data_IF_168568984459
#
_entry.id   IF_168568984459
#
_cell.length_a   1.000
_cell.length_b   1.000
_cell.length_c   1.000
_cell.angle_alpha   90.00
_cell.angle_beta   90.00
_cell.angle_gamma   90.00
#
_symmetry.space_group_name_H-M   'P 1'
#
loop_
_entity.id
_entity.type
_entity.pdbx_description
1 polymer ?
#
# COMPACT_ATOMS: atom_id res chain seq x y z
N UNK A 1 -18.56 17.04 18.35
CA UNK A 1 -19.61 16.19 19.33
C UNK A 1 -18.21 15.11 19.75
N UNK A 2 -17.15 14.73 18.96
CA UNK A 2 -16.14 13.85 19.54
C UNK A 2 -15.06 14.69 20.45
N UNK A 3 -15.36 15.91 20.41
CA UNK A 3 -14.53 16.89 21.71
C UNK A 3 -14.56 17.06 22.81
N UNK A 4 -16.36 16.78 22.90
CA UNK A 4 -16.50 17.34 24.35
C UNK A 4 -17.80 16.42 24.73
N UNK A 5 -17.50 14.97 24.97
CA UNK A 5 -18.13 14.10 25.54
C UNK A 5 -17.64 14.28 26.96
N UNK A 6 -18.94 14.08 28.13
CA UNK A 6 -18.47 13.43 29.37
C UNK A 6 -17.95 12.01 28.99
N UNK A 7 -17.52 11.50 29.99
CA UNK A 7 -17.04 9.95 29.85
C UNK A 7 -18.74 9.53 30.45
N UNK A 8 -19.08 9.80 30.95
CA UNK A 8 -20.85 9.50 31.52
C UNK A 8 -21.54 9.08 30.42
N UNK A 9 -21.58 10.00 28.82
CA UNK A 9 -22.75 9.58 28.51
C UNK A 9 -22.23 10.25 27.11
N UNK A 10 -21.24 9.74 26.65
CA UNK A 10 -20.76 10.02 25.15
C UNK A 10 -19.85 8.59 24.40
N UNK A 11 -19.97 8.98 22.93
CA UNK A 11 -19.14 7.58 22.44
C UNK A 11 -18.38 6.73 22.79
N UNK A 12 -17.37 7.69 23.34
CA UNK A 12 -16.04 6.45 24.09
C UNK A 12 -16.56 6.04 25.02
N UNK A 13 -17.88 6.26 26.00
CA UNK A 13 -17.95 5.38 27.02
C UNK A 13 -19.00 4.09 26.41
N UNK A 14 -20.00 4.26 25.10
CA UNK A 14 -20.55 3.23 24.35
C UNK A 14 -19.72 2.53 23.50
N UNK A 15 -18.04 3.05 23.00
CA UNK A 15 -17.48 2.06 22.74
C UNK A 15 -16.86 0.88 23.72
N UNK A 16 -16.43 1.76 24.40
CA UNK A 16 -15.74 0.91 25.45
C UNK A 16 -16.75 -0.07 26.47
N UNK A 17 -18.20 -0.04 26.53
CA UNK A 17 -18.76 -0.65 27.19
C UNK A 17 -19.88 -1.44 26.02
N UNK A 18 -20.08 -0.98 25.53
CA UNK A 18 -21.03 -1.95 24.31
C UNK A 18 -20.14 -2.34 23.05
N UNK A 19 -19.33 -1.91 23.01
CA UNK A 19 -18.09 -3.03 21.89
C UNK A 19 -17.26 -4.12 23.00
N UNK A 20 -18.00 -5.55 22.53
CA UNK A 20 -17.24 -6.67 23.17
C UNK A 20 -15.72 -6.56 22.64
N UNK A 21 -14.82 -6.54 24.31
CA UNK A 21 -13.55 -6.86 24.14
C UNK A 21 -12.77 -8.03 23.12
N UNK A 22 -14.26 -8.72 23.24
CA UNK A 22 -13.10 -10.19 21.94
C UNK A 22 -13.34 -9.78 20.83
N UNK A 23 -13.77 -8.57 20.16
CA UNK A 23 -14.21 -8.07 18.83
C UNK A 23 -12.53 -7.74 18.22
N UNK A 24 -12.20 -7.14 19.26
CA UNK A 24 -10.40 -6.19 19.37
C UNK A 24 -9.34 -7.85 19.59
N UNK A 25 -9.63 -8.47 20.26
CA UNK A 25 -9.10 -9.61 20.66
C UNK A 25 -8.80 -10.85 19.77
N UNK A 26 -7.44 -10.40 18.51
CA UNK A 26 -7.10 -11.44 17.93
C UNK A 26 -6.70 -12.71 18.63
N UNK A 27 -6.41 -13.05 19.44
CA UNK A 27 -6.34 -14.32 20.38
C UNK A 27 -7.65 -15.46 20.15
N UNK A 28 -9.32 -14.41 19.83
CA UNK A 28 -10.48 -14.87 20.16
C UNK A 28 -11.26 -14.59 18.73
N UNK A 29 -10.24 -14.49 17.74
CA UNK A 29 -10.95 -13.92 15.97
C UNK A 29 -11.27 -12.93 16.01
N UNK A 30 -11.22 -11.62 17.01
CA UNK A 30 -11.30 -10.31 16.83
C UNK A 30 -9.98 -10.00 15.85
N UNK A 31 -10.19 -8.83 15.81
CA UNK A 31 -9.14 -7.97 14.25
C UNK A 31 -8.99 -6.54 14.55
N UNK A 32 -7.93 -6.32 14.88
CA UNK A 32 -6.86 -4.61 14.89
C UNK A 32 -8.13 -3.86 13.50
N UNK A 33 -7.94 -5.24 12.37
CA UNK A 33 -8.54 -4.22 11.00
C UNK A 33 -10.12 -3.87 11.29
N UNK A 34 -10.75 -4.28 12.61
CA UNK A 34 -12.05 -3.56 13.06
C UNK A 34 -12.14 -1.90 12.75
N UNK A 35 -11.22 -1.69 13.02
CA UNK A 35 -10.88 0.04 12.58
C UNK A 35 -11.20 0.64 11.14
N UNK A 36 -10.65 -0.26 10.85
CA UNK A 36 -10.73 0.02 9.19
C UNK A 36 -12.17 -0.05 8.57
N UNK A 37 -12.72 -1.19 8.67
CA UNK A 37 -14.12 -0.95 8.30
C UNK A 37 -15.19 -0.34 9.01
N UNK A 38 -14.96 0.41 10.23
CA UNK A 38 -15.42 1.55 10.76
C UNK A 38 -15.17 2.46 10.20
N UNK A 39 -13.95 3.14 9.73
CA UNK A 39 -13.63 4.36 9.03
C UNK A 39 -14.38 3.73 7.45
N UNK A 40 -14.26 2.47 7.40
CA UNK A 40 -15.26 2.40 5.64
C UNK A 40 -16.72 2.84 5.28
N UNK A 41 -17.48 2.51 6.55
CA UNK A 41 -18.49 2.57 6.94
C UNK A 41 -19.06 4.30 7.20
N UNK A 42 -17.91 4.74 7.44
CA UNK A 42 -17.73 6.27 7.89
C UNK A 42 -17.75 6.98 6.38
N UNK A 43 -17.30 6.45 5.16
CA UNK A 43 -17.22 7.32 4.13
C UNK A 43 -18.30 6.45 3.40
N UNK A 44 -18.43 5.63 3.82
CA UNK A 44 -19.83 5.29 2.74
C UNK A 44 -20.89 6.44 2.13
N UNK A 45 -21.04 7.53 3.02
CA UNK A 45 -22.02 8.21 2.51
C UNK A 45 -21.09 9.17 1.65
N UNK A 46 -20.29 9.73 1.97
CA UNK A 46 -19.76 10.86 1.25
C UNK A 46 -18.98 10.11 0.32
N UNK A 47 -18.76 8.52 -0.20
CA UNK A 47 -18.35 8.14 -1.43
C UNK A 47 -19.63 8.30 -2.49
N UNK A 48 -20.91 7.80 -2.01
CA UNK A 48 -22.23 7.89 -2.64
C UNK A 48 -22.20 9.42 -3.26
N UNK A 49 -22.17 10.40 -2.39
CA UNK A 49 -22.75 11.71 -2.56
C UNK A 49 -21.07 12.01 -4.04
N UNK A 50 -19.69 11.65 -3.70
CA UNK A 50 -19.30 11.82 -5.05
C UNK A 50 -19.42 11.46 -6.09
N UNK A 51 -19.49 9.88 -5.97
CA UNK A 51 -19.34 9.27 -7.06
C UNK A 51 -20.80 8.58 -8.24
N UNK A 52 -22.06 8.66 -7.12
CA UNK A 52 -22.76 8.43 -7.32
C UNK A 52 -23.93 9.73 -7.68
N UNK A 53 -24.06 11.09 -7.01
CA UNK A 53 -24.66 12.01 -6.78
C UNK A 53 -24.12 12.90 -7.50
N UNK A 54 -23.17 13.00 -7.50
CA UNK A 54 -22.32 14.31 -8.33
C UNK A 54 -21.84 14.14 -10.07
N UNK A 55 -21.50 12.93 -10.16
CA UNK A 55 -20.85 12.30 -11.17
C UNK A 55 -19.84 12.90 -12.02
N UNK A 56 -19.46 13.83 -11.74
CA UNK A 56 -18.40 14.93 -12.61
C UNK A 56 -17.18 14.57 -12.14
N UNK A 57 -15.92 15.20 -12.83
CA UNK A 57 -14.46 15.08 -12.01
C UNK A 57 -14.30 15.18 -10.30
N UNK A 58 -13.86 14.26 -10.37
CA UNK A 58 -13.80 13.90 -8.72
C UNK A 58 -12.82 15.33 -7.86
N UNK A 59 -13.05 16.56 -7.32
CA UNK A 59 -12.32 17.14 -6.45
C UNK A 59 -11.21 16.86 -6.00
N UNK A 60 -9.89 17.59 -5.38
CA UNK A 60 -8.62 17.27 -4.95
C UNK A 60 -9.14 16.67 -3.54
N UNK A 61 -9.93 17.18 -2.82
CA UNK A 61 -10.75 17.01 -1.25
C UNK A 61 -11.40 15.72 -1.09
N UNK A 62 -11.92 15.16 -2.00
CA UNK A 62 -12.92 14.52 -2.39
C UNK A 62 -12.46 12.94 -2.75
N UNK A 63 -10.77 12.74 -3.64
CA UNK A 63 -10.41 12.14 -4.08
C UNK A 63 -10.53 10.97 -3.19
N UNK A 64 -10.12 10.88 -1.71
CA UNK A 64 -10.21 9.47 -0.71
C UNK A 64 -11.22 8.87 -0.50
N UNK A 65 -12.38 10.06 -0.49
CA UNK A 65 -13.77 9.64 -0.52
C UNK A 65 -14.21 8.50 -1.47
N UNK A 66 -13.78 9.19 -2.92
CA UNK A 66 -14.06 8.46 -4.72
C UNK A 66 -13.30 7.00 -4.46
N UNK A 67 -12.43 7.20 -3.98
CA UNK A 67 -11.09 5.89 -4.33
C UNK A 67 -11.15 5.08 -2.95
N UNK A 68 -11.85 5.79 -2.27
CA UNK A 68 -11.79 4.30 -0.93
C UNK A 68 -12.04 2.94 -1.01
N UNK A 69 -11.86 1.81 -1.39
CA UNK A 69 -12.25 0.67 -1.36
C UNK A 69 -11.71 -0.43 -0.13
N UNK A 70 -12.32 -1.26 0.28
CA UNK A 70 -11.83 -2.12 1.63
C UNK A 70 -11.58 -3.03 0.64
N UNK A 71 -9.88 -3.70 0.92
CA UNK A 71 -9.91 -4.90 0.42
C UNK A 71 -10.35 -5.85 1.29
N UNK A 72 -11.04 -6.93 0.67
CA UNK A 72 -11.65 -8.48 1.75
C UNK A 72 -10.45 -9.40 2.30
N UNK A 73 -10.25 -9.28 3.29
CA UNK A 73 -9.51 -10.13 3.85
C UNK A 73 -8.72 -11.52 3.03
N UNK A 74 -9.03 -12.08 2.32
CA UNK A 74 -9.37 -13.17 1.89
C UNK A 74 -7.93 -12.78 0.55
N UNK A 75 -8.20 -11.56 -0.09
CA UNK A 75 -7.62 -10.93 -1.08
C UNK A 75 -6.74 -10.83 -0.96
N UNK A 76 -6.40 -9.58 0.98
CA UNK A 76 -4.95 -9.36 1.33
C UNK A 76 -4.00 -10.49 1.54
N UNK A 77 -4.56 -11.66 1.81
CA UNK A 77 -3.52 -12.83 1.95
C UNK A 77 -3.63 -13.54 0.86
N UNK A 78 -4.17 -13.48 -0.10
CA UNK A 78 -3.75 -14.03 -1.08
C UNK A 78 -2.89 -12.95 -2.24
N UNK A 79 -2.94 -12.17 -2.10
CA UNK A 79 -1.70 -11.24 -2.59
C UNK A 79 -0.66 -11.18 -1.98
N UNK A 80 -0.82 -11.13 -0.65
CA UNK A 80 0.74 -11.15 0.35
C UNK A 80 1.47 -12.73 0.16
N UNK A 81 0.60 -13.29 0.28
CA UNK A 81 1.06 -15.15 0.19
C UNK A 81 1.18 -15.23 -1.28
N UNK A 82 1.32 -15.15 -1.64
CA UNK A 82 1.48 -15.18 -3.55
C UNK A 82 3.00 -14.00 -3.68
N UNK A 83 3.12 -12.89 -3.24
CA UNK A 83 4.21 -12.27 -3.50
C UNK A 83 5.60 -12.37 -2.30
N UNK A 84 5.15 -11.72 -1.20
CA UNK A 84 5.93 -11.81 0.12
C UNK A 84 6.46 -13.07 0.28
N UNK A 85 4.97 -14.43 1.11
CA UNK A 85 5.17 -15.56 1.44
C UNK A 85 6.46 -16.39 0.00
N UNK A 86 6.01 -15.93 -1.31
CA UNK A 86 6.39 -16.60 -2.63
C UNK A 86 7.73 -16.35 -2.37
N UNK A 87 7.83 -14.96 -2.28
CA UNK A 87 9.89 -14.45 -2.09
C UNK A 87 10.43 -14.98 -1.27
N UNK A 88 9.97 -15.47 0.21
CA UNK A 88 10.68 -16.22 0.95
C UNK A 88 10.95 -17.92 0.77
N UNK A 89 10.03 -18.28 -0.09
CA UNK A 89 9.99 -19.42 -0.26
C UNK A 89 10.59 -19.91 -1.53
N UNK A 90 11.04 -19.21 -2.19
CA UNK A 90 12.19 -19.21 -3.41
C UNK A 90 13.84 -19.66 -2.92
N UNK A 91 14.14 -18.84 -1.30
CA UNK A 91 15.00 -19.09 -1.04
C UNK A 91 15.30 -19.99 0.44
N UNK A 92 13.97 -20.25 0.60
CA UNK A 92 13.48 -21.25 1.61
C UNK A 92 12.62 -22.08 1.36
N UNK A 93 12.51 -23.45 0.80
CA UNK A 93 11.68 -24.07 -0.56
C UNK A 93 11.35 -24.84 0.68
N UNK A 94 11.44 -25.48 1.66
CA UNK A 94 11.72 -26.75 2.95
C UNK A 94 10.92 -26.38 3.65
N UNK A 95 10.61 -24.59 3.90
CA UNK A 95 10.37 -23.69 5.31
C UNK A 95 8.61 -24.12 5.36
N UNK A 96 8.52 -24.57 6.91
CA UNK A 96 7.42 -24.59 7.24
C UNK A 96 6.07 -23.64 7.75
N UNK A 97 7.01 -22.46 7.38
CA UNK A 97 6.44 -21.26 6.50
C UNK A 97 5.39 -21.44 5.44
N UNK A 98 5.36 -22.30 4.80
CA UNK A 98 4.65 -22.74 3.30
C UNK A 98 3.40 -23.24 4.17
N UNK A 99 3.20 -23.98 5.03
CA UNK A 99 1.94 -23.92 5.75
C UNK A 99 0.89 -23.46 6.41
N UNK A 100 1.72 -21.92 6.41
CA UNK A 100 1.25 -21.20 7.22
C UNK A 100 0.40 -19.97 6.57
N UNK A 101 0.52 -20.16 5.13
CA UNK A 101 0.19 -19.30 3.97
C UNK A 101 -0.75 -20.36 3.19
N UNK A 102 -2.28 -19.79 4.14
CA UNK A 102 -3.42 -20.13 3.64
C UNK A 102 -4.12 -19.75 2.25
N UNK A 103 -3.20 -18.73 1.72
CA UNK A 103 -3.56 -18.71 0.15
C UNK A 103 -2.58 -18.67 -0.55
N UNK A 104 -1.93 -19.56 -0.51
CA UNK A 104 -0.54 -19.38 -1.36
C UNK A 104 -1.28 -20.95 -2.50
N UNK A 105 -1.16 -19.83 -4.08
CA UNK A 105 -1.50 -21.32 -4.53
C UNK A 105 -0.72 -22.08 -5.20
N UNK A 106 -1.26 -23.31 -5.61
CA UNK A 106 -0.37 -24.29 -5.96
C UNK A 106 0.37 -24.11 -7.41
N UNK A 107 1.84 -24.02 -7.50
CA UNK A 107 2.44 -23.54 -8.47
C UNK A 107 3.99 -23.57 -8.43
N UNK A 108 4.62 -23.66 -9.37
CA UNK A 108 6.21 -23.79 -8.77
C UNK A 108 7.06 -22.84 -8.47
N UNK A 109 7.82 -23.28 -7.29
CA UNK A 109 8.87 -22.11 -6.58
C UNK A 109 10.20 -22.12 -7.05
N UNK A 110 10.40 -21.69 -7.99
CA UNK A 110 11.88 -21.51 -8.72
C UNK A 110 12.65 -21.09 -7.63
N UNK A 111 13.74 -22.06 -7.25
CA UNK A 111 15.31 -21.49 -5.89
C UNK A 111 15.60 -20.54 -6.31
N UNK A 112 15.88 -19.73 -5.38
CA UNK A 112 16.73 -18.21 -5.74
C UNK A 112 17.87 -18.92 -4.99
N UNK A 113 19.34 -18.89 -5.20
CA UNK A 113 20.44 -18.97 -4.53
C UNK A 113 21.44 -17.87 -4.30
N UNK A 114 20.42 -16.41 -4.50
CA UNK A 114 21.45 -15.48 -3.87
C UNK A 114 21.16 -15.42 -2.14
N UNK A 115 22.23 -14.47 -1.70
CA UNK A 115 22.12 -14.23 -0.45
C UNK A 115 20.65 -13.43 -0.12
N UNK A 116 20.29 -14.12 0.84
CA UNK A 116 18.37 -13.79 1.51
C UNK A 116 18.83 -13.43 2.99
N UNK A 117 18.64 -11.95 3.57
CA UNK A 117 18.71 -11.45 4.60
C UNK A 117 17.06 -10.97 4.99
N UNK A 118 16.60 -11.36 6.04
CA UNK A 118 14.83 -11.04 6.42
C UNK A 118 14.79 -9.58 6.54
N UNK A 119 15.62 -9.25 7.51
CA UNK A 119 16.00 -7.83 8.20
C UNK A 119 16.06 -6.29 6.72
N UNK A 120 16.09 -7.42 5.37
CA UNK A 120 16.59 -6.54 4.37
C UNK A 120 15.55 -6.38 3.44
N UNK A 121 14.59 -7.21 3.59
CA UNK A 121 13.44 -7.20 3.00
C UNK A 121 12.37 -6.11 2.60
N UNK A 122 11.97 -5.43 2.04
CA UNK A 122 11.28 -4.76 1.93
C UNK A 122 9.75 -4.66 0.98
N UNK A 123 8.54 -4.21 1.79
CA UNK A 123 7.22 -4.16 1.39
C UNK A 123 6.82 -3.24 1.46
N UNK A 124 6.24 -2.62 0.37
CA UNK A 124 4.97 -1.63 0.10
C UNK A 124 4.15 -1.49 0.10
N UNK A 125 3.25 -0.99 0.20
CA UNK A 125 1.94 -0.34 -0.66
C UNK A 125 1.95 1.07 -0.25
N UNK A 126 1.61 1.21 -1.48
CA UNK A 126 1.56 2.87 -1.86
C UNK A 126 0.13 3.90 -1.94
N UNK A 127 -1.02 2.85 -1.70
CA UNK A 127 -2.22 3.16 -1.50
C UNK A 127 -2.82 2.15 -0.12
N UNK A 128 -1.77 2.78 1.33
CA UNK A 128 -2.22 1.68 2.24
C UNK A 128 -3.82 2.21 2.66
N UNK A 129 -4.31 3.22 2.73
CA UNK A 129 -5.65 3.48 3.40
C UNK A 129 -5.36 2.91 4.54
N UNK A 130 -6.10 2.03 5.15
CA UNK A 130 -6.06 1.72 6.88
C UNK A 130 -5.33 0.85 7.19
N UNK A 131 -4.09 0.65 6.20
CA UNK A 131 -3.27 -0.28 6.44
C UNK A 131 -3.09 -1.72 6.78
N UNK A 132 -4.36 -2.52 5.95
CA UNK A 132 -4.78 -3.82 6.50
C UNK A 132 -4.12 -4.56 5.54
N UNK A 133 -3.04 -4.45 4.16
CA UNK A 133 -2.39 -5.36 3.61
C UNK A 133 -0.86 -4.83 4.57
N UNK A 134 -0.50 -4.25 5.09
CA UNK A 134 0.63 -4.00 5.68
C UNK A 134 0.67 -4.73 7.00
N UNK A 135 -0.64 -4.60 7.93
CA UNK A 135 -1.45 -5.30 9.05
C UNK A 135 -0.78 -7.10 8.61
N UNK A 136 -1.35 -7.57 7.98
CA UNK A 136 -0.90 -8.96 7.19
C UNK A 136 0.40 -9.42 7.15
N UNK A 137 0.70 -8.41 6.20
CA UNK A 137 2.36 -8.82 5.93
C UNK A 137 3.15 -8.33 7.24
N UNK A 138 2.77 -7.76 8.45
CA UNK A 138 3.69 -7.76 9.65
C UNK A 138 3.57 -9.62 10.01
N UNK A 139 2.35 -9.87 9.68
CA UNK A 139 2.07 -11.14 10.91
C UNK A 139 3.12 -12.19 9.45
N UNK A 140 3.23 -12.28 7.93
CA UNK A 140 3.74 -13.21 7.57
C UNK A 140 4.88 -13.08 7.92
N UNK A 141 5.92 -11.71 8.01
CA UNK A 141 6.78 -10.85 8.32
C UNK A 141 7.58 -12.08 9.68
N UNK A 142 6.36 -11.55 10.64
CA UNK A 142 6.69 -12.18 11.74
C UNK A 142 6.96 -13.91 12.00
N UNK A 143 5.83 -14.78 10.70
CA UNK A 143 6.28 -15.54 11.29
C UNK A 143 7.96 -16.77 10.48
N UNK A 144 8.04 -15.70 9.37
CA UNK A 144 9.56 -15.79 8.68
C UNK A 144 10.34 -15.63 9.54
N UNK A 145 10.46 -14.36 9.96
CA UNK A 145 11.69 -14.04 11.77
C UNK A 145 11.35 -15.23 12.33
N UNK A 146 10.75 -16.05 13.27
CA UNK A 146 10.31 -17.01 13.70
C UNK A 146 11.33 -18.21 13.33
N UNK A 147 10.73 -18.53 11.73
CA UNK A 147 11.67 -19.78 11.18
C UNK A 147 12.85 -19.13 11.00
N UNK A 148 13.77 -18.07 10.80
CA UNK A 148 15.12 -17.79 11.14
C UNK A 148 15.21 -17.95 12.45
N UNK A 149 14.57 -18.10 13.47
CA UNK A 149 15.20 -18.62 15.13
C UNK A 149 15.44 -16.80 15.47
N UNK A 150 15.03 -16.18 15.41
CA UNK A 150 14.68 -14.51 15.76
C UNK A 150 13.64 -14.52 16.99
N UNK A 151 14.13 -13.65 18.16
CA UNK A 151 13.51 -13.49 19.45
C UNK A 151 11.81 -12.59 18.49
N UNK A 152 10.65 -13.12 19.39
CA UNK A 152 9.54 -12.25 18.93
C UNK A 152 9.84 -10.61 18.74
N UNK A 153 10.21 -10.21 19.57
CA UNK A 153 10.38 -8.88 20.20
C UNK A 153 11.18 -7.71 19.30
N UNK A 154 12.44 -9.01 18.74
CA UNK A 154 13.26 -8.47 18.27
C UNK A 154 13.06 -8.27 16.58
N UNK A 155 12.30 -9.53 16.20
CA UNK A 155 11.57 -9.36 15.40
C UNK A 155 10.40 -8.35 14.74
N UNK A 156 9.57 -8.51 15.54
CA UNK A 156 8.76 -7.37 16.06
C UNK A 156 9.14 -5.67 15.06
N UNK A 157 10.52 -5.22 16.26
CA UNK A 157 10.78 -3.95 16.22
C UNK A 157 11.65 -3.98 14.80
N UNK A 158 12.49 -5.02 14.21
CA UNK A 158 12.78 -5.18 12.70
C UNK A 158 11.37 -4.58 11.81
N UNK A 159 10.57 -5.37 11.76
CA UNK A 159 9.37 -5.55 10.74
C UNK A 159 9.36 -4.35 10.72
N UNK A 160 8.93 -3.10 11.82
CA UNK A 160 8.39 -2.06 11.52
C UNK A 160 9.51 -0.78 11.20
N UNK A 161 11.00 -1.03 11.66
CA UNK A 161 12.24 -0.47 11.09
C UNK A 161 12.55 -0.05 9.80
N UNK A 162 12.47 -1.26 9.19
CA UNK A 162 13.22 -2.24 7.98
C UNK A 162 12.22 -2.71 7.08
N UNK A 163 11.19 -3.33 7.67
CA UNK A 163 10.63 -3.89 6.18
C UNK A 163 9.20 -3.57 5.44
N UNK A 164 8.38 -3.00 6.72
CA UNK A 164 7.24 -2.35 5.76
C UNK A 164 7.35 -1.35 5.56
N UNK A 165 6.86 -0.28 4.82
CA UNK A 165 6.76 1.11 4.36
C UNK A 165 5.24 1.10 3.42
N UNK A 166 4.69 2.26 3.74
CA UNK A 166 3.20 2.71 3.14
C UNK A 166 3.00 4.30 2.77
N UNK A 167 1.96 4.71 2.02
CA UNK A 167 2.04 5.81 1.48
C UNK A 167 0.52 5.96 1.36
N UNK A 168 0.12 7.39 1.78
CA UNK A 168 -1.50 7.84 1.87
C UNK A 168 -1.66 9.20 1.47
N UNK A 169 -3.07 9.21 0.99
CA UNK A 169 -3.19 10.67 0.75
C UNK A 169 -4.21 11.28 1.78
N UNK A 170 -4.67 9.84 2.20
CA UNK A 170 -5.73 10.45 3.43
C UNK A 170 -4.76 10.50 4.84
N UNK A 171 -5.40 11.18 5.56
CA UNK A 171 -4.58 11.77 6.88
C UNK A 171 -5.18 10.78 8.01
N UNK A 172 -6.51 10.85 7.65
CA UNK A 172 -7.15 9.66 8.76
C UNK A 172 -6.86 8.80 8.44
N UNK A 173 -6.81 8.24 7.20
CA UNK A 173 -6.71 6.61 6.86
C UNK A 173 -5.23 5.95 7.19
N UNK A 174 -4.17 7.36 7.22
CA UNK A 174 -2.76 7.53 7.60
C UNK A 174 -2.86 7.17 9.46
N UNK A 175 -3.79 7.78 10.11
CA UNK A 175 -3.47 7.43 11.12
C UNK A 175 -4.00 6.14 11.37
N UNK A 176 -4.58 5.54 11.21
CA UNK A 176 -5.43 4.52 11.44
C UNK A 176 -4.23 2.98 10.72
N UNK A 177 -3.51 3.41 9.77
CA UNK A 177 -2.66 2.37 9.82
C UNK A 177 -1.14 2.68 10.35
N UNK A 178 -1.05 3.87 11.27
CA UNK A 178 -0.38 3.58 12.39
C UNK A 178 -0.83 3.42 13.25
N UNK A 179 -1.86 3.55 13.67
CA UNK A 179 -2.15 2.70 15.38
C UNK A 179 -2.15 1.23 14.88
N UNK A 180 -2.99 1.04 13.88
CA UNK A 180 -2.86 -0.41 13.42
C UNK A 180 -1.34 -1.41 13.44
N UNK A 181 -0.73 -0.69 13.50
CA UNK A 181 0.96 -1.50 13.18
C UNK A 181 1.50 -1.05 14.76
N UNK A 182 1.10 -0.46 15.06
CA UNK A 182 1.98 0.05 16.34
C UNK A 182 0.79 -0.73 17.67
N UNK A 183 -0.32 -0.98 17.52
CA UNK A 183 -0.71 -2.00 18.49
C UNK A 183 -0.41 -4.17 17.94
N UNK A 184 0.06 -3.94 16.51
CA UNK A 184 0.78 -5.26 15.88
C UNK A 184 2.46 -5.47 17.11
N UNK A 185 2.77 -4.09 17.02
CA UNK A 185 4.23 -3.79 17.19
C UNK A 185 4.00 -3.70 19.04
N UNK A 186 2.66 -2.97 19.95
CA UNK A 186 2.89 -3.49 21.23
C UNK A 186 2.45 -4.94 21.62
N UNK A 187 1.87 -5.41 20.80
CA UNK A 187 1.94 -6.78 21.12
C UNK A 187 3.10 -8.23 21.72
N UNK A 188 3.98 -7.37 20.92
CA UNK A 188 5.81 -8.17 21.22
C UNK A 188 6.42 -7.44 21.98
N UNK A 189 6.17 -5.99 22.17
CA UNK A 189 7.06 -5.23 22.56
C UNK A 189 5.91 -4.23 23.78
N UNK A 190 5.87 -4.17 25.08
CA UNK A 190 4.93 -3.16 25.46
C UNK A 190 5.33 -1.72 26.05
N UNK A 191 6.73 -2.27 25.56
CA UNK A 191 7.31 -0.47 25.86
C UNK A 191 7.81 0.17 24.66
N UNK A 192 6.91 -0.44 23.89
CA UNK A 192 7.33 -0.10 22.17
C UNK A 192 6.79 1.53 22.20
N UNK A 193 5.36 1.91 22.35
CA UNK A 193 5.01 3.39 22.70
C UNK A 193 5.65 3.95 23.35
N UNK A 194 6.70 3.74 24.15
CA UNK A 194 7.62 4.70 25.49
C UNK A 194 8.57 4.91 24.52
N UNK A 195 9.04 4.24 23.37
CA UNK A 195 10.18 4.67 22.29
C UNK A 195 9.86 5.39 21.42
N UNK A 196 10.75 5.96 21.14
CA UNK A 196 10.76 6.93 19.47
C UNK A 196 10.85 5.66 18.09
N UNK A 197 9.87 4.62 18.50
CA UNK A 197 9.77 3.75 17.28
C UNK A 197 8.97 4.19 15.90
N UNK A 198 9.25 4.87 15.24
CA UNK A 198 8.54 4.79 14.36
C UNK A 198 8.27 4.12 12.95
N UNK A 199 6.79 3.47 12.36
CA UNK A 199 7.44 2.97 11.33
C UNK A 199 7.42 4.17 9.86
N UNK A 200 7.96 2.98 8.63
CA UNK A 200 8.39 3.96 7.70
C UNK A 200 6.98 4.17 6.49
N UNK A 201 5.81 4.76 7.17
CA UNK A 201 4.98 5.05 6.62
C UNK A 201 4.84 6.50 6.48
N UNK A 202 4.04 6.92 5.76
CA UNK A 202 3.80 8.59 5.28
C UNK A 202 3.11 8.87 4.66
N UNK A 203 2.27 10.24 4.74
CA UNK A 203 1.08 10.71 3.93
C UNK A 203 1.95 12.02 3.43
N UNK A 204 1.10 12.13 2.11
CA UNK A 204 1.50 13.29 1.12
C UNK A 204 0.50 14.94 1.87
N UNK A 205 1.45 15.67 1.89
CA UNK A 205 1.32 16.65 2.65
C UNK A 205 1.87 17.72 0.95
N UNK A 206 0.94 19.05 0.81
CA UNK A 206 1.59 19.83 0.04
C UNK A 206 2.29 20.36 0.49
N UNK A 207 3.13 20.58 -0.74
CA UNK A 207 4.75 21.52 0.07
C UNK A 207 4.40 23.05 0.97
N UNK A 208 5.05 23.47 1.38
CA UNK A 208 4.82 24.66 1.98
C UNK A 208 5.55 26.03 0.77
N UNK A 209 4.93 27.20 0.91
CA UNK A 209 5.28 28.42 0.45
C UNK A 209 7.12 28.53 1.14
N UNK A 210 7.53 28.17 -0.54
CA UNK A 210 9.40 28.25 -0.07
C UNK A 210 9.64 29.51 -0.45
N UNK A 211 10.10 30.29 0.29
CA UNK A 211 10.90 31.67 -0.08
C UNK A 211 12.28 31.85 -0.36
N UNK A 212 12.79 32.66 -1.25
CA UNK A 212 14.08 33.07 -1.13
C UNK A 212 14.51 33.34 0.37
N UNK A 213 13.67 34.21 1.16
CA UNK A 213 14.55 34.30 2.56
C UNK A 213 14.40 33.15 3.32
N UNK A 214 13.72 31.95 3.33
CA UNK A 214 13.76 30.79 3.83
C UNK A 214 15.31 30.33 3.45
N UNK A 215 15.43 30.34 1.93
CA UNK A 215 16.66 29.58 1.31
C UNK A 215 17.86 29.82 1.67
N UNK A 216 17.86 31.14 1.40
CA UNK A 216 18.87 32.03 2.29
C UNK A 216 19.33 31.65 3.77
N UNK A 217 18.50 30.94 4.41
CA UNK A 217 19.30 31.01 6.03
C UNK A 217 19.44 29.57 6.26
N UNK A 218 18.93 28.79 4.91
CA UNK A 218 19.69 27.54 5.02
C UNK A 218 21.45 27.37 4.81
N UNK A 219 22.04 26.48 5.75
CA UNK A 219 22.92 26.16 5.90
C UNK A 219 23.95 24.97 4.34
N UNK A 220 23.52 25.36 3.34
CA UNK A 220 23.75 24.51 2.48
C UNK A 220 24.49 25.19 0.91
N UNK A 221 25.16 23.75 0.30
CA UNK A 221 25.31 24.13 -1.09
C UNK A 221 24.66 24.60 -1.84
N UNK A 222 24.79 25.54 -3.17
CA UNK A 222 24.10 25.25 -4.07
C UNK A 222 22.79 24.41 -4.95
N UNK A 223 23.39 23.24 -4.58
CA UNK A 223 22.78 22.36 -5.54
C UNK A 223 22.08 21.51 -4.09
N UNK A 224 21.52 21.65 -3.56
CA UNK A 224 21.11 20.79 -2.22
C UNK A 224 20.18 21.99 -2.05
N UNK A 225 20.28 23.25 -2.59
CA UNK A 225 19.21 24.23 -1.98
C UNK A 225 18.20 24.20 -3.51
N UNK A 226 18.75 23.96 -4.44
CA UNK A 226 18.17 23.28 -5.62
C UNK A 226 17.26 22.53 -5.83
N UNK A 227 17.77 21.30 -5.22
CA UNK A 227 17.00 19.81 -4.57
C UNK A 227 16.10 20.31 -3.79
N UNK A 228 16.21 21.10 -2.98
CA UNK A 228 15.33 21.78 -1.95
C UNK A 228 13.85 22.47 -2.58
N UNK A 229 14.31 23.32 -3.87
CA UNK A 229 13.21 24.14 -4.74
C UNK A 229 12.63 23.00 -5.65
N UNK A 230 12.82 21.83 -6.12
CA UNK A 230 12.95 21.25 -6.83
C UNK A 230 11.93 20.16 -6.23
N UNK A 231 11.83 19.54 -4.85
CA UNK A 231 11.35 18.48 -4.45
C UNK A 231 9.94 19.44 -4.08
N UNK A 232 10.09 20.74 -3.38
CA UNK A 232 9.01 21.42 -3.30
C UNK A 232 7.71 21.95 -4.21
N UNK A 233 8.21 21.63 -5.19
CA UNK A 233 7.70 22.28 -6.74
C UNK A 233 6.63 20.42 -7.53
N UNK A 234 7.72 19.82 -7.07
CA UNK A 234 7.29 18.46 -7.44
C UNK A 234 5.88 17.95 -6.20
N UNK A 235 5.43 18.40 -4.82
CA UNK A 235 5.06 18.21 -3.71
C UNK A 235 3.98 19.20 -3.62
N UNK A 236 3.71 20.01 -4.64
CA UNK A 236 2.54 20.88 -4.86
C UNK A 236 1.13 20.70 -4.72
N UNK A 237 1.29 19.69 -5.79
CA UNK A 237 -0.07 18.94 -6.06
C UNK A 237 -0.02 17.45 -5.47
N UNK A 238 0.78 17.43 -4.41
CA UNK A 238 0.65 16.00 -3.73
C UNK A 238 0.15 15.28 -3.43
N UNK A 239 -1.43 16.18 -2.72
CA UNK A 239 -2.51 15.70 -2.26
C UNK A 239 -3.64 15.22 -3.54
N UNK A 240 -3.48 15.57 -4.68
CA UNK A 240 -4.10 15.43 -5.42
C UNK A 240 -3.40 13.82 -6.50
N UNK A 241 -2.13 14.03 -6.54
CA UNK A 241 -1.03 13.44 -7.72
C UNK A 241 -0.68 11.71 -6.46
N UNK A 242 -0.56 12.15 -5.45
CA UNK A 242 -0.44 10.85 -4.39
C UNK A 242 1.36 10.28 -5.13
N UNK A 243 1.12 8.87 -4.82
CA UNK A 243 2.26 8.19 -4.82
C UNK A 243 2.58 7.89 -6.50
N UNK A 244 1.86 8.40 -7.40
CA UNK A 244 2.16 8.53 -9.01
C UNK A 244 3.30 9.80 -9.29
N UNK A 245 3.52 10.83 -8.00
CA UNK A 245 4.91 12.13 -8.67
C UNK A 245 5.33 11.37 -8.96
N UNK A 246 6.62 11.42 -9.95
CA UNK A 246 7.56 11.27 -10.72
C UNK A 246 8.96 12.29 -10.11
N UNK A 247 9.72 11.32 -9.54
CA UNK A 247 11.42 11.75 -8.40
C UNK A 247 12.06 11.80 -9.30
N UNK A 248 13.17 12.47 -9.67
CA UNK A 248 14.58 12.18 -9.77
C UNK A 248 15.18 11.59 -8.78
N UNK A 249 15.90 10.05 -9.37
CA UNK A 249 15.96 9.38 -8.43
C UNK A 249 17.79 9.38 -7.81
N UNK A 250 18.09 10.95 -7.48
CA UNK A 250 19.64 10.90 -7.31
C UNK A 250 19.10 12.33 -5.95
N UNK A 251 18.69 12.40 -5.83
CA UNK A 251 18.62 13.36 -4.72
C UNK A 251 19.41 13.66 -3.21
N UNK A 252 20.10 14.38 -3.14
CA UNK A 252 20.95 14.42 -2.07
C UNK A 252 20.02 14.89 -0.75
N UNK A 253 18.90 13.22 -0.25
CA UNK A 253 18.41 13.15 0.58
C UNK A 253 18.78 13.79 2.28
N UNK A 254 20.19 13.15 2.33
CA UNK A 254 21.22 13.75 3.34
C UNK A 254 21.43 14.95 3.48
N UNK A 255 21.77 15.60 2.72
CA UNK A 255 22.14 17.07 2.87
C UNK A 255 21.21 17.89 2.91
N UNK A 256 19.29 17.60 2.44
CA UNK A 256 18.69 18.28 2.40
C UNK A 256 17.94 18.35 3.80
N UNK A 257 18.12 17.13 4.65
CA UNK A 257 18.17 16.99 6.19
C UNK A 257 19.16 17.44 6.81
N UNK A 258 20.35 17.39 6.59
CA UNK A 258 21.60 17.87 7.18
C UNK A 258 21.20 19.82 7.28
N UNK A 259 20.66 20.61 6.19
CA UNK A 259 20.12 22.10 5.85
C UNK A 259 19.21 21.94 6.66
N UNK A 260 18.19 21.71 7.04
CA UNK A 260 16.87 21.68 7.15
C UNK A 260 16.53 21.57 8.52
N UNK A 261 17.22 20.28 9.41
CA UNK A 261 17.26 20.42 10.74
C UNK A 261 17.24 20.79 12.06
N UNK A 262 18.74 21.85 11.05
CA UNK A 262 19.11 23.13 12.56
C UNK A 262 17.77 24.15 12.55
N UNK A 263 17.41 24.14 11.16
CA UNK A 263 16.23 25.24 11.16
C UNK A 263 14.45 24.90 11.91
N UNK A 264 14.34 23.08 11.46
CA UNK A 264 13.05 22.82 12.28
C UNK A 264 13.52 22.46 13.38
N UNK A 265 14.48 22.65 14.41
CA UNK A 265 14.41 22.27 15.67
C UNK A 265 15.22 23.36 16.58
N UNK A 266 15.19 25.34 15.67
CA UNK A 266 15.44 25.79 16.56
C UNK A 266 14.59 26.45 17.77
N UNK A 267 15.39 26.69 18.72
CA UNK A 267 14.51 26.75 20.35
C UNK A 267 13.89 28.21 20.14
N UNK A 268 14.67 29.44 18.70
CA UNK A 268 13.72 30.75 18.89
C UNK A 268 12.84 30.28 18.07
N UNK A 269 11.58 31.15 18.27
CA UNK A 269 10.16 31.39 17.00
C UNK A 269 10.97 32.21 16.32
N UNK A 270 11.13 31.87 15.19
CA UNK A 270 11.15 32.47 13.56
C UNK A 270 9.93 33.27 13.50
N UNK A 271 10.21 34.78 13.35
CA UNK A 271 8.66 35.56 13.09
C UNK A 271 8.17 35.25 11.32
N UNK A 272 9.02 34.61 10.73
CA UNK A 272 8.83 33.51 9.39
C UNK A 272 8.09 32.97 9.25
N UNK A 273 7.84 32.26 10.07
CA UNK A 273 7.13 30.61 10.04
C UNK A 273 8.26 29.38 9.51
N UNK A 274 9.80 29.79 9.60
CA UNK A 274 10.94 29.06 8.76
C UNK A 274 10.99 27.57 9.14
N UNK A 275 10.70 27.50 11.12
CA UNK A 275 10.68 26.55 11.41
C UNK A 275 9.52 25.40 10.98
N UNK A 276 8.47 25.84 11.09
CA UNK A 276 7.55 24.93 10.57
C UNK A 276 7.30 24.56 9.16
N UNK A 277 7.93 25.34 8.42
CA UNK A 277 8.43 25.36 6.84
C UNK A 277 9.44 23.98 6.49
N UNK A 278 10.50 24.26 7.41
CA UNK A 278 11.71 23.19 7.40
C UNK A 278 10.88 21.75 7.98
N UNK A 279 10.09 21.92 8.61
CA UNK A 279 9.50 20.23 9.93
C UNK A 279 9.18 19.89 8.37
N UNK A 280 7.95 20.95 7.73
CA UNK A 280 6.89 20.13 6.38
C UNK A 280 8.26 19.65 5.60
N UNK A 281 9.23 20.20 5.00
CA UNK A 281 9.99 20.07 3.60
C UNK A 281 10.48 18.76 4.47
N UNK A 282 11.17 18.21 5.91
CA UNK A 282 11.64 17.11 6.10
C UNK A 282 10.62 15.88 5.97
N UNK A 283 8.99 16.14 6.23
CA UNK A 283 8.13 14.96 6.00
C UNK A 283 7.90 14.71 4.30
N UNK A 284 8.28 15.60 3.49
CA UNK A 284 7.96 15.51 1.96
C UNK A 284 9.65 14.88 1.59
N UNK A 285 10.36 15.10 2.62
CA UNK A 285 11.70 14.58 2.03
C UNK A 285 11.72 12.91 2.67
N UNK A 286 11.37 12.94 3.38
CA UNK A 286 11.40 11.57 4.04
C UNK A 286 9.73 10.58 2.96
N UNK A 287 8.99 11.11 2.90
CA UNK A 287 7.83 10.52 1.70
C UNK A 287 8.67 10.59 0.36
N UNK A 288 9.09 11.82 0.03
CA UNK A 288 10.39 10.91 -1.44
C UNK A 288 11.46 10.55 -1.71
N UNK A 289 12.34 10.06 -0.49
CA UNK A 289 12.70 8.95 -0.10
C UNK A 289 12.05 7.22 0.53
N UNK A 290 11.27 7.69 0.34
CA UNK A 290 10.36 6.12 0.26
C UNK A 290 10.29 6.09 -1.17
N UNK A 291 9.58 7.24 -1.79
CA UNK A 291 8.91 6.83 -3.35
C UNK A 291 9.91 6.55 -4.16
N UNK A 292 11.40 6.71 -3.97
CA UNK A 292 12.14 7.02 -5.15
C UNK A 292 13.08 5.58 -4.36
N UNK A 293 12.72 4.70 -3.90
CA UNK A 293 13.17 3.41 -3.10
C UNK A 293 12.56 2.04 -4.34
N UNK A 294 13.59 1.20 -4.21
CA UNK A 294 12.90 0.40 -5.20
C UNK A 294 12.54 -1.22 -4.04
N UNK A 295 11.32 -1.96 -3.98
CA UNK A 295 11.22 -2.61 -2.90
C UNK A 295 10.97 -4.60 -3.83
N UNK A 296 11.21 -4.92 -2.48
CA UNK A 296 11.39 -6.75 -2.75
C UNK A 296 9.89 -7.27 -3.65
N UNK A 297 8.75 -6.26 -2.54
CA UNK A 297 7.27 -6.97 -2.83
C UNK A 297 6.51 -5.29 -2.54
N UNK A 298 5.64 -5.40 -3.75
CA UNK A 298 4.85 -4.07 -3.90
C UNK A 298 3.18 -4.64 -3.73
N UNK A 299 2.44 -4.13 -2.67
CA UNK A 299 1.16 -4.69 -2.57
C UNK A 299 -0.11 -4.05 -2.71
N UNK A 300 -0.76 -3.14 -3.33
CA UNK A 300 -1.54 -2.26 -3.04
C UNK A 300 -3.08 -3.07 -3.81
N UNK A 301 -3.98 -2.51 -2.95
CA UNK A 301 -5.33 -2.35 -4.01
C UNK A 301 -5.28 -0.72 -4.21
N UNK A 302 -5.00 -0.61 -5.55
CA UNK A 302 -4.66 1.33 -6.26
C UNK A 302 -6.23 1.61 -6.10
N UNK A 303 -6.32 3.04 -6.17
CA UNK A 303 -7.56 3.80 -6.62
C UNK A 303 -8.18 3.61 -8.00
N UNK A 304 -9.57 3.69 -8.01
CA UNK A 304 -10.05 3.19 -9.31
C UNK A 304 -10.42 4.61 -9.50
N UNK A 305 -9.83 5.45 -10.80
CA UNK A 305 -10.75 6.87 -11.10
C UNK A 305 -10.26 6.82 -12.22
N UNK A 306 -11.03 7.27 -13.16
CA UNK A 306 -11.69 7.90 -14.78
C UNK A 306 -11.72 8.76 -14.32
N UNK A 307 -12.75 9.74 -13.77
CA UNK A 307 -13.11 10.50 -13.81
C UNK A 307 -12.16 11.64 -13.08
N UNK A 308 -11.19 11.70 -13.41
CA UNK A 308 -9.69 12.70 -13.28
C UNK A 308 -9.80 14.05 -13.05
N UNK A 309 -9.76 15.04 -12.09
CA UNK A 309 -10.06 16.15 -12.15
C UNK A 309 -8.76 16.76 -13.00
N UNK A 310 -8.87 18.11 -13.45
CA UNK A 310 -7.86 18.72 -14.60
C UNK A 310 -6.50 18.50 -14.29
N UNK A 311 -6.06 19.02 -12.74
CA UNK A 311 -4.36 18.68 -12.60
C UNK A 311 -3.97 17.10 -12.67
N UNK A 312 -4.44 16.46 -12.06
CA UNK A 312 -4.33 14.71 -12.19
C UNK A 312 -4.17 14.32 -13.54
N UNK A 313 -5.67 14.50 -14.43
CA UNK A 313 -6.01 14.40 -15.89
C UNK A 313 -4.49 14.96 -16.70
N UNK A 314 -4.11 15.89 -16.60
CA UNK A 314 -2.50 16.66 -17.06
C UNK A 314 -1.36 16.25 -16.51
N UNK A 315 -1.42 15.36 -15.84
CA UNK A 315 0.00 14.87 -15.25
C UNK A 315 0.22 13.35 -15.55
N UNK A 316 -1.16 12.46 -15.34
CA UNK A 316 -1.21 11.57 -16.07
C UNK A 316 -1.12 11.64 -17.80
N UNK A 317 -1.66 11.99 -18.14
CA UNK A 317 -1.47 12.21 -19.56
C UNK A 317 0.37 12.21 -20.10
N UNK A 318 0.36 13.27 -19.33
CA UNK A 318 1.88 14.00 -19.35
C UNK A 318 3.09 12.78 -19.36
N UNK A 319 2.82 11.48 -17.96
CA UNK A 319 3.92 10.93 -17.66
C UNK A 319 3.96 9.67 -17.90
N UNK A 320 2.52 9.22 -17.70
CA UNK A 320 1.80 8.35 -18.23
C UNK A 320 0.80 7.76 -19.07
N UNK A 321 0.95 8.32 -20.73
CA UNK A 321 -0.26 8.65 -21.56
C UNK A 321 -0.53 7.52 -22.14
N UNK A 322 0.27 6.28 -22.33
CA UNK A 322 -0.22 5.12 -22.63
C UNK A 322 -1.03 4.11 -21.50
N UNK A 323 -0.93 4.24 -20.32
CA UNK A 323 -1.79 4.11 -19.21
C UNK A 323 -2.60 4.91 -18.57
N UNK A 324 -3.26 5.96 -19.24
CA UNK A 324 -4.05 6.67 -18.87
C UNK A 324 -5.44 6.48 -18.66
N UNK A 325 -5.89 5.62 -18.76
CA UNK A 325 -7.48 5.27 -18.72
C UNK A 325 -8.32 5.55 -17.63
N UNK A 326 -7.48 5.00 -16.69
CA UNK A 326 -7.55 5.11 -15.24
C UNK A 326 -7.02 5.48 -14.09
N UNK A 327 -7.16 5.23 -13.37
CA UNK A 327 -5.98 5.85 -12.28
C UNK A 327 -5.04 4.27 -11.79
N UNK A 328 -5.64 3.17 -11.59
CA UNK A 328 -5.19 1.78 -10.98
C UNK A 328 -4.82 1.60 -12.45
N UNK A 329 -4.62 1.58 -13.36
CA UNK A 329 -3.54 1.18 -14.86
C UNK A 329 -2.40 2.04 -14.70
N UNK A 330 -2.38 3.46 -14.41
CA UNK A 330 -1.18 3.68 -13.69
C UNK A 330 0.04 3.62 -12.95
N UNK A 331 -1.23 2.99 -11.66
CA UNK A 331 -0.45 2.59 -10.50
C UNK A 331 0.44 0.93 -10.95
N UNK A 332 -0.34 0.54 -11.54
CA UNK A 332 0.29 -1.01 -11.99
C UNK A 332 1.44 -0.66 -12.71
N UNK A 333 1.68 0.04 -13.57
CA UNK A 333 2.87 0.26 -14.46
C UNK A 333 3.93 0.98 -13.53
N UNK A 334 3.53 2.13 -12.68
CA UNK A 334 4.20 2.50 -11.49
C UNK A 334 5.28 2.12 -10.90
N UNK A 335 4.43 0.71 -10.07
CA UNK A 335 4.59 0.12 -9.50
C UNK A 335 5.22 -1.21 -9.62
N UNK A 336 5.23 -1.50 -10.95
CA UNK A 336 6.64 -2.42 -11.94
C UNK A 336 7.94 -1.86 -11.46
N UNK A 337 8.07 -0.43 -12.20
CA UNK A 337 9.47 0.26 -11.99
C UNK A 337 9.67 0.32 -10.69
N UNK A 338 8.54 0.40 -8.94
CA UNK A 338 8.93 0.71 -8.04
C UNK A 338 9.48 -1.11 -7.31
N UNK A 339 9.35 -1.86 -8.01
CA UNK A 339 9.20 -3.28 -8.09
C UNK A 339 11.23 -4.01 -8.16
N UNK A 340 11.70 -4.45 -7.34
CA UNK A 340 13.31 -4.62 -8.51
C UNK A 340 13.10 -5.72 -8.79
N UNK A 341 14.17 -5.99 -9.55
CA UNK A 341 14.22 -7.25 -10.85
C UNK A 341 13.81 -8.31 -9.68
N UNK A 342 13.26 -9.50 -9.79
CA UNK A 342 12.60 -10.51 -9.26
C UNK A 342 11.83 -10.17 -7.86
N UNK A 343 11.48 -9.11 -8.27
CA UNK A 343 10.72 -8.90 -7.12
C UNK A 343 9.14 -8.91 -7.53
N UNK A 344 8.23 -9.07 -6.27
CA UNK A 344 7.02 -9.49 -7.17
C UNK A 344 5.56 -8.14 -6.41
N UNK A 345 4.75 -8.24 -7.57
CA UNK A 345 3.64 -6.59 -7.11
C UNK A 345 2.24 -7.65 -6.78
N UNK A 346 1.47 -7.40 -6.41
CA UNK A 346 0.49 -7.52 -6.02
C UNK A 346 -1.24 -6.57 -5.92
N UNK A 347 -1.90 -7.07 -6.90
CA UNK A 347 -2.78 -6.17 -6.81
C UNK A 347 -4.17 -6.81 -6.87
N UNK A 348 -5.23 -5.88 -6.53
CA UNK A 348 -6.46 -5.85 -6.80
C UNK A 348 -7.04 -4.79 -7.67
N UNK A 349 -7.82 -5.10 -8.77
CA UNK A 349 -7.83 -3.72 -9.50
C UNK A 349 -9.55 -4.32 -10.53
N UNK A 350 -10.14 -3.55 -11.09
CA UNK A 350 -10.95 -3.73 -11.97
C UNK A 350 -10.36 -4.54 -12.72
N UNK A 351 -10.95 -6.09 -13.47
CA UNK A 351 -10.52 -7.17 -14.43
C UNK A 351 -10.80 -5.63 -15.78
N UNK A 352 -11.32 -5.41 -16.31
CA UNK A 352 -11.55 -4.72 -17.61
C UNK A 352 -10.02 -4.37 -18.29
N UNK A 353 -9.59 -4.02 -17.60
CA UNK A 353 -8.12 -4.01 -18.50
C UNK A 353 -7.42 -5.19 -19.12
N UNK A 354 -8.12 -6.65 -18.56
CA UNK A 354 -7.71 -7.58 -19.40
C UNK A 354 -8.73 -7.50 -20.96
N UNK A 355 -9.55 -6.93 -20.92
CA UNK A 355 -10.50 -7.29 -21.98
C UNK A 355 -10.59 -6.03 -22.82
N UNK A 356 -10.81 -4.62 -22.39
CA UNK A 356 -10.74 -3.64 -23.02
C UNK A 356 -9.49 -2.97 -23.88
N UNK A 357 -9.99 -2.06 -25.32
CA UNK A 357 -9.57 -1.68 -26.15
C UNK A 357 -8.38 -0.44 -25.55
N UNK A 358 -9.01 0.52 -24.63
CA UNK A 358 -8.19 1.38 -23.73
C UNK A 358 -6.55 1.00 -23.29
N UNK A 359 -7.20 -0.73 -22.68
CA UNK A 359 -5.64 -1.01 -22.19
C UNK A 359 -4.78 -2.11 -22.21
N UNK A 360 -4.84 -2.20 -23.53
CA UNK A 360 -4.16 -2.71 -24.70
C UNK A 360 -2.78 -2.18 -25.03
N UNK A 361 -2.55 -0.87 -24.76
CA UNK A 361 -0.99 -0.99 -24.51
C UNK A 361 -0.12 -1.33 -22.89
N UNK A 362 -1.21 -1.12 -21.53
CA UNK A 362 -0.86 -1.71 -20.61
C UNK A 362 -0.94 -3.36 -20.49
N UNK A 363 -1.54 -4.26 -21.18
CA UNK A 363 -1.57 -5.45 -21.08
C UNK A 363 -0.36 -6.21 -22.33
N UNK A 364 -0.04 -5.49 -23.56
CA UNK A 364 1.28 -5.89 -24.25
C UNK A 364 2.29 -4.98 -23.31
N UNK A 365 2.36 -3.86 -22.79
CA UNK A 365 3.82 -4.02 -21.61
C UNK A 365 3.66 -5.03 -20.26
N UNK A 366 2.45 -5.44 -20.25
CA UNK A 366 2.48 -6.53 -18.69
C UNK A 366 3.38 -7.73 -19.41
N UNK A 367 2.60 -8.41 -20.79
CA UNK A 367 3.04 -9.54 -21.50
C UNK A 367 4.26 -9.57 -21.71
N UNK A 368 5.28 -8.60 -22.08
CA UNK A 368 6.16 -8.29 -22.63
C UNK A 368 7.15 -8.34 -21.62
N UNK A 369 7.02 -7.58 -20.24
CA UNK A 369 8.33 -7.18 -19.44
C UNK A 369 8.30 -7.56 -17.95
N UNK A 370 7.16 -8.26 -17.69
CA UNK A 370 7.10 -8.61 -16.27
C UNK A 370 6.07 -10.24 -16.53
N UNK A 371 6.15 -11.22 -15.64
CA UNK A 371 5.34 -12.64 -15.41
C UNK A 371 4.34 -12.14 -14.63
N UNK A 372 2.94 -12.92 -15.25
CA UNK A 372 1.87 -12.82 -14.08
C UNK A 372 2.03 -14.17 -13.65
N UNK A 373 2.38 -14.42 -12.72
CA UNK A 373 2.97 -14.94 -11.69
C UNK A 373 1.18 -16.03 -11.31
N UNK A 374 0.40 -14.77 -11.14
CA UNK A 374 -1.17 -15.53 -10.48
C UNK A 374 -2.02 -14.69 -10.67
N UNK A 375 -3.51 -15.07 -10.92
CA UNK A 375 -4.67 -14.49 -11.17
C UNK A 375 -5.57 -14.74 -11.17
N UNK A 376 -6.94 -14.36 -10.21
CA UNK A 376 -7.72 -14.78 -9.97
C UNK A 376 -8.66 -13.97 -10.28
N UNK A 377 -9.66 -14.60 -11.17
CA UNK A 377 -10.86 -13.18 -12.38
C UNK A 377 -11.99 -14.17 -11.25
N UNK A 378 -12.67 -12.75 -10.40
CA UNK A 378 -13.77 -13.46 -9.70
C UNK A 378 -15.38 -13.09 -10.20
N UNK A 379 -15.67 -13.10 -9.81
CA UNK A 379 -17.64 -13.46 -10.41
C UNK A 379 -17.88 -12.10 -10.40
N UNK A 380 -18.88 -11.35 -11.65
CA UNK A 380 -18.93 -9.53 -11.64
C UNK A 380 -19.69 -9.25 -10.34
N UNK A 381 -20.41 -9.71 -9.88
CA UNK A 381 -21.29 -9.11 -8.35
C UNK A 381 -20.43 -9.69 -6.91
N UNK A 382 -19.68 -10.11 -7.04
CA UNK A 382 -18.92 -11.04 -5.75
C UNK A 382 -18.30 -9.95 -5.18
N UNK A 383 -18.02 -8.64 -5.00
CA UNK A 383 -18.05 -7.11 -4.46
C UNK A 383 -18.78 -6.48 -4.72
N UNK A 384 -19.51 -6.68 -3.45
CA UNK A 384 -20.83 -5.67 -3.27
C UNK A 384 -20.95 -3.89 -3.68
N UNK A 385 -19.67 -3.55 -2.61
CA UNK A 385 -19.09 -2.16 -2.44
C UNK A 385 -18.39 -1.95 -3.71
N UNK A 386 -18.56 -2.69 -4.89
CA UNK A 386 -17.64 -2.27 -6.02
C UNK A 386 -18.92 -2.12 -7.63
N UNK A 387 -19.24 -1.12 -7.87
CA UNK A 387 -20.00 -1.29 -9.07
C UNK A 387 -19.35 -1.83 -10.14
N UNK A 388 -18.04 -2.42 -10.17
CA UNK A 388 -17.40 -2.25 -11.22
C UNK A 388 -16.96 -4.67 -10.80
N UNK A 389 -16.88 -5.03 -11.73
CA UNK A 389 -16.22 -6.83 -11.53
C UNK A 389 -14.40 -6.51 -11.22
N UNK A 390 -14.07 -7.29 -10.41
CA UNK A 390 -12.65 -7.20 -9.97
C UNK A 390 -11.97 -8.29 -10.19
N UNK A 391 -10.74 -7.92 -10.35
CA UNK A 391 -10.09 -9.34 -10.17
C UNK A 391 -8.93 -8.72 -9.24
N UNK A 392 -7.99 -9.92 -8.84
CA UNK A 392 -7.13 -10.22 -7.91
C UNK A 392 -5.61 -10.84 -8.28
N UNK A 393 -4.23 -10.34 -8.56
CA UNK A 393 -3.13 -10.81 -9.19
C UNK A 393 -1.68 -10.25 -9.13
N UNK A 394 -1.20 -11.30 -9.32
CA UNK A 394 0.27 -11.47 -8.44
C UNK A 394 1.35 -11.03 -10.24
N UNK A 395 2.37 -10.41 -9.97
CA UNK A 395 3.16 -10.31 -10.85
C UNK A 395 4.62 -10.28 -10.59
N UNK A 396 5.22 -10.83 -11.25
CA UNK A 396 6.99 -10.93 -10.89
C UNK A 396 7.78 -10.23 -11.65
N UNK A 397 8.25 -9.32 -11.45
CA UNK A 397 9.39 -8.47 -12.25
C UNK A 397 10.35 -8.63 -13.16
N UNK A 398 9.98 -9.94 -13.66
CA UNK A 398 10.87 -10.48 -14.68
C UNK A 398 9.98 -11.26 -15.89
N UNK A 399 11.12 -11.64 -17.16
CA UNK A 399 10.61 -11.59 -18.26
C UNK A 399 11.40 -13.52 -18.20
N UNK A 400 10.61 -14.14 -18.26
CA UNK A 400 10.77 -15.75 -18.40
C UNK A 400 9.44 -16.59 -18.96
N UNK A 401 9.75 -17.57 -19.09
CA UNK A 401 8.48 -18.75 -19.71
C UNK A 401 8.08 -19.86 -18.76
N UNK A 402 7.89 -19.15 -17.75
CA UNK A 402 7.84 -19.78 -16.52
C UNK A 402 6.25 -20.12 -16.62
N UNK A 403 5.59 -21.25 -15.78
CA UNK A 403 4.26 -21.24 -15.52
C UNK A 403 3.83 -20.35 -14.76
N UNK A 404 2.53 -19.51 -15.08
CA UNK A 404 1.81 -18.66 -14.24
C UNK A 404 0.40 -19.88 -13.08
N UNK A 405 -0.25 -19.72 -12.54
CA UNK A 405 -1.54 -19.95 -11.89
C UNK A 405 -2.34 -19.42 -12.39
N UNK A 406 -3.85 -19.48 -12.47
CA UNK A 406 -5.04 -18.49 -13.09
C UNK A 406 -5.88 -19.43 -12.30
N UNK A 407 -7.12 -18.77 -11.58
CA UNK A 407 -8.27 -19.14 -11.49
C UNK A 407 -9.72 -18.18 -11.98
N UNK A 408 -10.41 -18.76 -12.78
CA UNK A 408 -11.64 -18.57 -12.94
C UNK A 408 -13.01 -18.89 -12.47
N UNK A 409 -13.35 -17.28 -11.95
CA UNK A 409 -14.54 -17.82 -10.56
C UNK A 409 -15.40 -17.43 -11.00
N UNK A 410 -15.53 -17.04 -12.42
CA UNK A 410 -17.07 -15.96 -13.18
C UNK A 410 -18.64 -16.44 -12.92
N UNK A 411 -18.14 -17.89 -12.68
CA UNK A 411 -19.39 -18.96 -12.69
C UNK A 411 -20.16 -19.38 -11.48
N UNK A 412 -18.65 -18.66 -10.38
CA UNK A 412 -19.78 -18.97 -8.90
C UNK A 412 -20.39 -17.72 -8.16
N UNK A 413 -21.56 -17.58 -7.90
CA UNK A 413 -21.90 -16.67 -7.83
C UNK A 413 -22.05 -16.79 -6.17
N UNK A 414 -22.27 -16.11 -5.45
CA UNK A 414 -22.64 -15.90 -3.86
C UNK A 414 -21.78 -15.05 -2.92
N UNK A 415 -20.60 -13.72 -3.59
CA UNK A 415 -20.06 -12.94 -3.46
C UNK A 415 -18.70 -13.23 -2.83
N UNK A 416 -17.66 -12.39 -2.11
CA UNK A 416 -16.79 -12.91 -1.99
C UNK A 416 -16.47 -14.14 -0.88
N UNK A 417 -17.64 -14.71 0.00
CA UNK A 417 -16.99 -15.60 0.73
C UNK A 417 -17.06 -16.86 -0.21
N UNK A 418 -17.96 -16.99 -1.28
CA UNK A 418 -18.24 -18.05 -2.08
C UNK A 418 -16.57 -18.21 -2.88
N UNK A 419 -16.24 -16.76 -3.08
CA UNK A 419 -15.14 -16.64 -3.72
C UNK A 419 -13.78 -17.19 -3.38
N UNK A 420 -13.61 -17.28 -1.98
CA UNK A 420 -12.72 -17.31 -0.62
C UNK A 420 -12.87 -19.09 -0.69
N UNK A 421 -14.20 -19.75 -0.60
CA UNK A 421 -14.28 -21.07 -0.72
C UNK A 421 -13.45 -21.70 -1.66
N UNK A 422 -14.12 -21.31 -3.28
CA UNK A 422 -13.67 -21.71 -3.97
C UNK A 422 -11.82 -21.78 -4.50
N UNK A 423 -11.71 -20.67 -3.49
CA UNK A 423 -9.62 -20.63 -3.79
C UNK A 423 -9.32 -21.67 -2.89
N UNK A 424 -10.07 -22.04 -1.77
CA UNK A 424 -9.46 -22.74 -0.82
C UNK A 424 -9.69 -24.16 -1.42
N UNK A 425 -10.86 -24.32 -1.66
CA UNK A 425 -11.28 -25.86 -2.98
C UNK A 425 -9.99 -26.14 -3.99
N UNK A 426 -9.45 -25.07 -4.51
CA UNK A 426 -8.16 -25.07 -5.39
C UNK A 426 -7.06 -25.13 -5.10
N UNK A 427 -6.51 -24.45 -3.88
CA UNK A 427 -5.45 -24.67 -3.24
C UNK A 427 -5.25 -26.24 -2.70
N UNK A 428 -6.25 -26.76 -2.18
CA UNK A 428 -6.92 -28.19 -1.87
C UNK A 428 -6.56 -29.52 -2.64
N UNK A 429 -6.97 -29.12 -3.32
CA UNK A 429 -7.09 -29.92 -4.99
C UNK A 429 -6.73 -28.80 -6.46
N UNK A 430 -6.03 -29.30 -6.74
CA UNK A 430 -5.22 -28.33 -8.25
C UNK A 430 -5.84 -29.28 -9.28
N UNK A 431 -6.69 -30.32 -9.34
CA UNK A 431 -7.75 -30.50 -9.93
C UNK A 431 -8.64 -29.95 -10.84
N UNK A 432 -9.10 -29.06 -9.87
CA UNK A 432 -10.50 -28.50 -10.29
C UNK A 432 -10.03 -27.66 -11.55
N UNK A 433 -11.63 -27.87 -12.03
CA UNK A 433 -11.88 -27.50 -14.10
C UNK A 433 -11.73 -26.21 -13.82
N UNK A 434 -11.47 -25.05 -12.87
CA UNK A 434 -11.47 -23.74 -12.89
C UNK A 434 -10.10 -22.77 -12.53
N UNK A 435 -9.17 -23.99 -12.63
CA UNK A 435 -8.12 -23.88 -11.75
C UNK A 435 -7.20 -24.00 -13.50
N UNK A 436 -6.00 -23.03 -14.67
CA UNK A 436 -5.62 -23.23 -15.10
C UNK A 436 -4.25 -22.82 -14.90
N UNK A 437 -2.84 -23.38 -15.27
CA UNK A 437 -1.77 -23.44 -15.24
C UNK A 437 -1.02 -23.23 -16.87
N UNK A 438 -0.52 -22.20 -17.15
CA UNK A 438 0.49 -21.97 -18.35
C UNK A 438 0.99 -20.77 -18.15
N UNK A 439 1.92 -20.97 -19.41
CA UNK A 439 3.14 -19.82 -19.69
C UNK A 439 1.85 -18.87 -20.28
N UNK A 440 2.52 -17.74 -20.58
CA UNK A 440 2.62 -16.29 -21.24
C UNK A 440 2.11 -16.19 -22.60
N UNK A 441 3.03 -17.47 -23.18
CA UNK A 441 3.64 -17.20 -24.63
C UNK A 441 2.21 -18.10 -25.74
#
# INVERSE_FOLDING_TARGET
LLFTPSYQNGVIKELVTEVPRDDFDVEKEGQVEIIGWLYQYYNEEPHDQVVNINGGPVKTDDIPAATQLFTTDWVVRYMVDNSLGKKYLEHYPDSPVKGKLKYLLPGDITPDQSDFDITRIQVMDNAMGSGHILAYAFDVLMTMYEDQGYAKREAANSIIQNNLFGLEIDRRAFQLSYFSLMMKLRRYDRQALNRSVMPNIHVFIAAPAVTEEFLHSLKASSEVIDEIQDIAAHFMDAKTLGSIIELPANYDYAGMRNALEPVATAQKISLFGNQQTAQQLLEIIATAETMTQRYDVVVTNPPYLNKMNSTLKKYVKKHYKDYSADLFSVFIWHNINMTKVNGYAGYMTPFVWMFIKSYEKLRTALLSNVKIDSLIQLEYSAFEEATVPINTFVLKNTKNDETGTYLRLSDFKGGMMIQAEKVQEAIADPGVKYLYRTNQT
#
